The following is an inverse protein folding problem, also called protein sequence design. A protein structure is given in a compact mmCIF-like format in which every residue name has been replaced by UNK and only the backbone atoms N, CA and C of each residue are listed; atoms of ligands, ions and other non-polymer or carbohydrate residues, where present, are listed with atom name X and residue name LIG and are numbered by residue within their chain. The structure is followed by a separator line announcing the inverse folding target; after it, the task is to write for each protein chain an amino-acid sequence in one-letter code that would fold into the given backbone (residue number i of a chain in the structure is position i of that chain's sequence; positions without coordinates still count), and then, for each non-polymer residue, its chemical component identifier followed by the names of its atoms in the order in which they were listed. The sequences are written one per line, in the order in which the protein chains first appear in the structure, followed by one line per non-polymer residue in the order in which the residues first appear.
data_IF_997703689804
#
_entry.id   IF_997703689804
#
_cell.length_a   1.000
_cell.length_b   1.000
_cell.length_c   1.000
_cell.angle_alpha   90.00
_cell.angle_beta   90.00
_cell.angle_gamma   90.00
#
_symmetry.space_group_name_H-M   'P 1'
#
loop_
_entity.id
_entity.type
_entity.pdbx_description
1 polymer ?
#
# COMPACT_ATOMS: atom_id res chain seq x y z
N UNK A 1 -22.75 -34.89 -34.54
CA UNK A 1 -22.04 -34.34 -34.71
C UNK A 1 -21.27 -33.57 -33.74
N UNK A 2 -20.18 -33.97 -33.40
CA UNK A 2 -19.29 -33.28 -32.46
C UNK A 2 -18.53 -31.50 -33.10
N UNK A 3 -18.73 -30.57 -32.28
CA UNK A 3 -17.34 -29.60 -32.74
C UNK A 3 -17.47 -29.08 -30.98
N UNK A 4 -16.56 -29.44 -30.62
CA UNK A 4 -15.40 -28.76 -29.18
C UNK A 4 -15.69 -27.70 -29.21
N UNK A 5 -15.62 -26.84 -28.59
CA UNK A 5 -14.84 -25.74 -27.80
C UNK A 5 -14.94 -25.54 -26.37
N UNK A 6 -13.70 -25.90 -25.81
CA UNK A 6 -13.35 -25.95 -24.43
C UNK A 6 -12.60 -24.85 -24.22
N UNK A 7 -13.44 -23.28 -23.85
CA UNK A 7 -12.86 -22.60 -23.62
C UNK A 7 -12.31 -22.75 -22.33
N UNK A 8 -10.35 -23.29 -21.96
CA UNK A 8 -9.51 -23.48 -21.04
C UNK A 8 -9.53 -21.72 -20.76
N UNK A 9 -10.03 -20.83 -19.65
CA UNK A 9 -9.87 -19.58 -19.16
C UNK A 9 -8.71 -20.21 -18.30
N UNK A 10 -7.43 -20.09 -18.87
CA UNK A 10 -6.04 -19.90 -17.66
C UNK A 10 -6.31 -19.25 -16.54
N UNK A 11 -6.13 -20.47 -15.59
CA UNK A 11 -5.84 -20.28 -14.32
C UNK A 11 -4.52 -19.34 -13.98
N UNK A 12 -5.03 -18.02 -14.16
CA UNK A 12 -3.34 -17.44 -13.45
C UNK A 12 -3.59 -17.33 -12.20
N UNK A 13 -3.08 -18.54 -11.64
CA UNK A 13 -2.27 -18.66 -10.33
C UNK A 13 -1.41 -17.72 -9.83
N UNK A 14 -2.03 -16.49 -9.23
CA UNK A 14 -1.41 -15.69 -8.54
C UNK A 14 -1.16 -15.79 -6.85
N UNK A 15 -0.81 -16.94 -6.59
CA UNK A 15 -0.55 -16.92 -5.68
C UNK A 15 0.87 -16.46 -5.00
N UNK A 16 0.58 -15.55 -4.33
CA UNK A 16 1.62 -14.88 -3.35
C UNK A 16 0.42 -14.54 -2.54
N UNK A 17 1.41 -14.55 -1.20
CA UNK A 17 0.40 -14.56 0.12
C UNK A 17 1.28 -12.86 0.10
N UNK A 18 0.31 -11.97 -0.81
CA UNK A 18 0.84 -10.56 -0.60
C UNK A 18 -0.57 -9.82 0.31
N UNK A 19 -0.38 -8.98 1.35
CA UNK A 19 -0.86 -8.30 2.17
C UNK A 19 -1.94 -7.82 0.96
N UNK A 20 -3.53 -8.21 0.71
CA UNK A 20 -4.17 -7.39 -0.59
C UNK A 20 -4.21 -6.30 -0.43
N UNK A 21 -3.11 -4.94 -0.94
CA UNK A 21 -3.36 -3.63 -1.31
C UNK A 21 -4.23 -3.42 -2.04
N UNK A 22 -4.96 -2.25 -1.46
CA UNK A 22 -6.05 -1.94 -2.27
C UNK A 22 -6.32 -0.76 -2.39
N UNK A 23 -5.86 -0.35 -4.24
CA UNK A 23 -5.55 0.64 -4.97
C UNK A 23 -6.75 1.62 -4.75
N UNK A 24 -6.28 2.92 -5.15
CA UNK A 24 -7.58 3.91 -6.16
C UNK A 24 -9.09 3.49 -5.04
N UNK A 25 -8.99 3.88 -3.35
CA UNK A 25 -9.63 3.96 -2.81
C UNK A 25 -10.74 5.59 -2.81
N UNK A 26 -10.64 5.81 -3.81
CA UNK A 26 -11.11 7.46 -4.09
C UNK A 26 -10.38 8.14 -3.53
N UNK A 27 -10.76 9.55 -3.15
CA UNK A 27 -9.70 10.93 -3.25
C UNK A 27 -8.84 11.68 -4.18
N UNK A 28 -8.09 12.70 -3.53
CA UNK A 28 -7.60 13.10 -4.81
C UNK A 28 -6.40 12.09 -5.45
N UNK A 29 -6.03 12.43 -6.31
CA UNK A 29 -4.60 11.88 -7.29
C UNK A 29 -3.23 12.14 -7.01
N UNK A 30 -2.92 11.66 -6.33
CA UNK A 30 -1.09 11.63 -6.16
C UNK A 30 -0.14 11.09 -7.79
N UNK A 31 0.62 11.21 -7.84
CA UNK A 31 1.69 11.15 -8.99
C UNK A 31 1.94 9.96 -8.23
N UNK A 32 2.63 8.69 -9.16
CA UNK A 32 3.30 7.79 -8.81
C UNK A 32 5.11 7.75 -9.03
N UNK A 33 5.44 8.68 -9.47
CA UNK A 33 7.11 9.12 -9.24
C UNK A 33 7.19 9.43 -8.17
N UNK A 34 5.59 10.28 -7.47
CA UNK A 34 5.73 11.12 -5.99
C UNK A 34 6.06 10.45 -4.70
N UNK A 35 4.99 9.28 -5.23
CA UNK A 35 4.44 8.16 -4.22
C UNK A 35 5.79 7.29 -4.02
N UNK A 36 6.29 6.86 -5.04
CA UNK A 36 7.48 6.21 -5.06
C UNK A 36 9.05 6.94 -4.55
N UNK A 37 9.06 8.35 -4.78
CA UNK A 37 9.77 9.20 -3.60
C UNK A 37 9.61 9.44 -2.32
N UNK A 38 8.31 9.69 -1.76
CA UNK A 38 7.62 9.44 -1.00
C UNK A 38 7.92 8.52 -0.09
N UNK A 39 7.90 6.86 -0.24
CA UNK A 39 8.47 5.79 0.19
C UNK A 39 9.58 5.48 0.16
N UNK A 40 10.89 6.44 -0.19
CA UNK A 40 12.19 6.11 -0.14
C UNK A 40 12.12 7.09 0.55
N UNK A 41 11.63 8.03 1.39
CA UNK A 41 11.59 8.80 2.52
C UNK A 41 11.14 8.21 3.88
N UNK A 42 10.17 7.07 3.82
CA UNK A 42 9.67 6.21 5.24
C UNK A 42 11.25 5.58 5.50
N UNK A 43 11.13 6.28 7.34
CA UNK A 43 11.86 5.63 8.26
C UNK A 43 11.80 4.58 8.12
N UNK A 44 12.66 3.26 8.33
CA UNK A 44 12.22 1.90 8.61
C UNK A 44 12.35 1.38 10.05
N UNK A 45 11.76 1.66 10.59
CA UNK A 45 11.28 1.53 11.84
C UNK A 45 12.19 1.82 13.64
N UNK A 46 12.08 1.58 14.58
CA UNK A 46 10.52 1.73 14.96
C UNK A 46 9.64 3.52 14.61
N UNK A 47 8.48 3.58 14.29
CA UNK A 47 7.40 4.40 14.33
C UNK A 47 6.81 4.75 15.36
N UNK A 48 6.81 5.32 16.45
CA UNK A 48 6.43 5.42 17.85
C UNK A 48 5.51 6.84 17.29
N UNK A 49 4.06 6.02 17.26
CA UNK A 49 2.59 7.05 17.55
C UNK A 49 2.84 7.94 18.92
N UNK A 50 2.43 9.11 18.88
CA UNK A 50 2.18 9.88 19.70
C UNK A 50 1.26 9.48 20.55
N UNK A 51 0.66 10.02 22.15
CA UNK A 51 -0.25 9.63 23.21
C UNK A 51 -1.88 10.13 22.24
N UNK A 52 -2.46 9.01 22.27
CA UNK A 52 -3.81 9.18 21.38
C UNK A 52 -3.99 9.24 19.64
N UNK A 53 -2.64 9.16 19.16
CA UNK A 53 -2.29 9.20 17.50
C UNK A 53 -2.21 7.81 17.08
N UNK A 54 -3.44 7.61 16.54
CA UNK A 54 -3.69 5.99 15.25
C UNK A 54 -3.33 6.25 14.55
N UNK A 55 -2.82 7.37 13.79
CA UNK A 55 -2.16 7.69 12.13
C UNK A 55 -0.96 8.83 12.68
N UNK A 56 -0.22 8.54 11.86
CA UNK A 56 1.49 8.95 11.85
C UNK A 56 1.76 9.47 10.37
N UNK A 57 1.94 10.26 9.90
CA UNK A 57 3.16 10.62 8.65
C UNK A 57 3.99 10.19 8.49
N UNK A 58 4.81 9.17 7.87
CA UNK A 58 5.97 8.52 7.80
C UNK A 58 6.51 9.09 6.17
N UNK A 59 6.05 9.35 5.95
CA UNK A 59 7.14 10.08 4.57
C UNK A 59 6.13 10.86 4.20
N UNK A 60 6.35 11.83 2.74
CA UNK A 60 5.87 12.50 2.56
C UNK A 60 7.15 13.45 0.74
N UNK A 61 6.39 13.73 -0.87
CA UNK A 61 7.21 13.97 -1.47
C UNK A 61 6.09 14.60 -2.55
N UNK A 62 6.34 15.65 -2.60
CA UNK A 62 5.12 16.25 -3.79
C UNK A 62 4.34 16.14 -3.48
N UNK A 63 2.91 15.41 -4.55
CA UNK A 63 1.99 14.81 -4.48
C UNK A 63 1.21 14.08 -3.52
N UNK A 64 2.51 13.25 -3.09
CA UNK A 64 1.93 11.80 -2.05
C UNK A 64 2.51 11.96 -1.12
N UNK A 65 1.55 11.42 0.15
CA UNK A 65 2.20 10.94 1.35
C UNK A 65 2.16 9.53 2.02
N UNK A 66 3.01 9.09 2.34
CA UNK A 66 3.01 7.88 3.63
C UNK A 66 2.15 8.17 4.42
N UNK A 67 1.43 6.96 5.14
CA UNK A 67 1.31 7.60 6.22
C UNK A 67 0.63 5.87 7.17
N UNK A 68 1.19 5.50 8.10
CA UNK A 68 0.58 4.26 9.21
C UNK A 68 -0.40 4.78 9.97
N UNK A 69 -1.57 3.91 10.13
CA UNK A 69 -2.55 4.08 10.45
C UNK A 69 -2.44 2.85 11.41
N UNK A 70 -2.79 2.50 12.72
CA UNK A 70 -3.12 1.37 13.78
C UNK A 70 -3.53 1.97 14.52
N UNK A 71 -3.92 0.63 15.60
CA UNK A 71 -4.46 0.60 16.91
C UNK A 71 -3.12 1.09 17.81
N UNK A 72 -3.39 1.72 18.77
CA UNK A 72 -2.75 2.25 19.95
C UNK A 72 -2.35 1.21 20.80
N UNK A 73 -2.26 -0.09 20.67
CA UNK A 73 -2.31 -1.51 21.42
C UNK A 73 -0.95 -2.13 20.76
N UNK A 74 -1.45 -2.04 19.27
CA UNK A 74 -0.35 -2.70 18.37
C UNK A 74 1.26 -1.96 18.10
N UNK A 75 2.14 -2.68 17.58
CA UNK A 75 3.44 -2.19 17.42
C UNK A 75 3.35 -2.32 15.95
N UNK A 76 4.83 -1.46 15.30
CA UNK A 76 5.00 -1.69 13.98
C UNK A 76 6.10 -2.73 13.96
N UNK A 77 6.56 -3.58 13.48
CA UNK A 77 7.49 -4.39 13.19
C UNK A 77 7.81 -4.67 11.70
N UNK A 78 6.86 -4.86 10.80
CA UNK A 78 7.15 -4.68 9.75
C UNK A 78 7.75 -3.30 9.04
N UNK A 79 8.51 -3.47 8.02
CA UNK A 79 9.46 -2.57 6.98
C UNK A 79 8.68 -1.51 6.38
N UNK A 80 7.96 -0.08 6.91
CA UNK A 80 7.34 0.25 6.21
C UNK A 80 7.39 0.91 5.04
N UNK A 81 8.96 1.13 4.74
CA UNK A 81 9.17 1.29 3.19
C UNK A 81 8.89 0.16 2.39
N UNK A 82 9.33 -0.95 2.83
CA UNK A 82 8.88 -2.21 2.34
C UNK A 82 7.25 -2.10 1.70
N UNK A 83 6.81 -2.38 2.79
CA UNK A 83 4.88 -2.07 2.56
C UNK A 83 4.47 -0.50 1.73
N UNK A 84 5.39 0.25 1.70
CA UNK A 84 5.01 1.46 1.11
C UNK A 84 5.53 1.41 -0.47
N UNK A 85 6.79 0.57 -1.05
CA UNK A 85 6.86 0.55 -1.93
C UNK A 85 6.48 -1.19 -2.83
N UNK A 86 5.74 -1.51 -1.55
CA UNK A 86 4.79 -2.61 -2.50
C UNK A 86 3.13 -1.94 -2.75
N UNK A 87 2.85 -1.21 -2.11
CA UNK A 87 1.79 0.30 -2.35
C UNK A 87 2.25 0.22 -4.01
N UNK A 88 3.12 1.17 -4.09
CA UNK A 88 3.85 1.84 -4.94
C UNK A 88 3.88 0.24 -6.19
N UNK A 89 4.36 -0.66 -5.98
CA UNK A 89 4.46 -1.22 -7.18
C UNK A 89 3.09 -2.28 -7.15
N UNK A 90 2.24 -2.34 -6.65
CA UNK A 90 1.08 -2.67 -7.20
C UNK A 90 -0.27 -1.91 -7.71
N UNK A 91 -0.07 -1.07 -7.27
CA UNK A 91 -0.96 0.34 -7.15
C UNK A 91 -0.43 1.69 -8.73
N UNK A 92 0.96 1.70 -8.69
CA UNK A 92 1.16 2.13 -9.92
C UNK A 92 1.84 1.44 -10.86
N UNK A 93 1.38 0.56 -11.02
CA UNK A 93 1.80 -0.42 -12.13
C UNK A 93 1.00 -0.11 -13.72
N UNK A 94 1.39 0.36 -14.73
CA UNK A 94 1.30 0.87 -15.68
C UNK A 94 0.64 2.16 -16.10
N UNK A 95 0.58 3.19 -14.52
CA UNK A 95 -0.03 4.47 -14.39
C UNK A 95 0.83 5.61 -13.67
N UNK A 96 0.72 6.18 -14.55
CA UNK A 96 0.98 7.44 -14.42
C UNK A 96 0.82 8.46 -12.81
N UNK A 97 -0.74 7.97 -12.66
CA UNK A 97 -1.37 8.49 -11.11
C UNK A 97 -2.17 7.53 -10.68
N UNK A 98 -2.40 7.66 -9.53
CA UNK A 98 -2.73 6.93 -8.91
C UNK A 98 -3.63 7.67 -7.26
N UNK A 99 -4.93 6.77 -7.18
CA UNK A 99 -5.31 7.66 -5.79
C UNK A 99 -5.24 6.78 -4.75
N UNK A 100 -5.62 7.14 -3.52
CA UNK A 100 -5.65 6.75 -2.23
C UNK A 100 -5.78 4.66 -1.95
N UNK A 101 -4.03 4.38 -1.46
CA UNK A 101 -3.90 3.00 -1.71
C UNK A 101 -3.44 3.00 -0.87
N UNK A 102 -3.70 1.52 -0.22
CA UNK A 102 -3.41 1.26 1.10
C UNK A 102 -3.07 -0.47 1.33
N UNK A 103 -2.67 -0.73 2.32
CA UNK A 103 -1.62 -2.47 2.42
C UNK A 103 -1.99 -2.38 4.03
N UNK A 104 -2.32 -3.45 4.67
CA UNK A 104 -2.93 -3.61 6.05
C UNK A 104 -1.08 -4.22 6.63
N UNK A 105 -0.99 -4.01 7.31
CA UNK A 105 0.20 -4.31 8.41
C UNK A 105 0.12 -5.88 8.67
N UNK A 106 1.46 -6.48 8.77
CA UNK A 106 1.20 -8.06 9.10
C UNK A 106 0.84 -8.93 10.06
N UNK A 107 0.60 -9.85 9.96
CA UNK A 107 0.04 -11.03 10.79
C UNK A 107 -0.19 -10.60 12.02
N UNK A 108 -1.05 -10.14 12.82
CA UNK A 108 -0.85 -9.82 14.68
C UNK A 108 -1.01 -8.01 14.79
N UNK A 109 -0.54 -7.38 13.86
CA UNK A 109 -0.57 -6.16 13.70
C UNK A 109 -2.16 -5.62 13.53
N UNK A 110 -2.19 -4.46 14.14
CA UNK A 110 -4.05 -3.92 13.88
C UNK A 110 -3.29 -2.51 13.42
N UNK A 111 -3.68 -2.36 11.79
CA UNK A 111 -3.31 -1.08 11.25
C UNK A 111 -3.12 -1.13 9.84
N UNK A 112 -2.44 -0.53 9.14
CA UNK A 112 -2.21 -0.44 7.63
C UNK A 112 -1.36 1.05 7.37
N UNK A 113 -0.39 0.53 6.34
CA UNK A 113 0.43 1.76 5.40
C UNK A 113 -0.79 2.30 4.12
N UNK A 114 -0.63 3.31 4.03
CA UNK A 114 -1.49 4.20 3.06
C UNK A 114 -0.83 5.47 2.68
N UNK A 115 -0.65 5.43 0.97
CA UNK A 115 -0.69 6.30 0.30
C UNK A 115 -1.09 7.42 -0.24
N UNK A 116 -2.21 9.09 0.32
CA UNK A 116 -2.66 9.64 0.01
C UNK A 116 -1.94 10.91 -0.75
N UNK A 117 -2.51 11.57 -1.43
CA UNK A 117 -2.40 13.03 -1.71
C UNK A 117 -2.44 13.95 -0.58
N UNK A 118 -1.13 14.59 -0.95
CA UNK A 118 -0.94 15.56 -0.23
C UNK A 118 -1.74 16.66 0.25
#
# INVERSE_FOLDING_TARGET
MRFNQILTVSFIYLAASAFAQQCNQGGGFFLCSDAQTACNTVTANPVTLGNGQTAKQIGGFGTAEGWLTRAKSSKTNGNLNALCSQIVAGCCAGVTTAQKSTIPLESGEQGSVQIITS
#
